data_IF_324352989178
#
_entry.id   IF_324352989178
#
_cell.length_a   1.000
_cell.length_b   1.000
_cell.length_c   1.000
_cell.angle_alpha   90.00
_cell.angle_beta   90.00
_cell.angle_gamma   90.00
#
_symmetry.space_group_name_H-M   'P 1'
#
loop_
_entity.id
_entity.type
_entity.pdbx_description
1 polymer ?
#
# COMPACT_ATOMS: atom_id res chain seq x y z
N UNK A 1 2.02 -36.69 -36.25
CA UNK A 1 3.63 -37.16 -35.79
C UNK A 1 4.59 -35.99 -34.92
N UNK A 2 4.99 -36.20 -33.85
CA UNK A 2 5.35 -37.01 -32.69
C UNK A 2 5.25 -36.44 -31.65
N UNK A 3 4.83 -37.14 -30.89
CA UNK A 3 4.31 -36.65 -29.28
C UNK A 3 6.20 -36.82 -28.65
N UNK A 4 6.73 -35.88 -27.87
CA UNK A 4 7.82 -36.17 -27.12
C UNK A 4 7.40 -35.77 -25.51
N UNK A 5 7.24 -36.48 -24.47
CA UNK A 5 7.29 -36.36 -23.13
C UNK A 5 8.71 -36.04 -22.84
N UNK A 6 9.53 -35.61 -21.39
CA UNK A 6 10.16 -35.86 -20.76
C UNK A 6 9.48 -35.34 -19.10
N UNK A 7 10.11 -36.46 -18.14
CA UNK A 7 9.45 -37.31 -17.41
C UNK A 7 10.35 -35.84 -15.91
N UNK A 8 9.86 -35.91 -14.73
CA UNK A 8 10.32 -35.24 -13.63
C UNK A 8 11.42 -36.36 -13.45
N UNK A 9 12.71 -36.14 -12.43
CA UNK A 9 13.24 -36.55 -11.45
C UNK A 9 13.53 -36.29 -10.23
N UNK A 10 12.67 -36.81 -8.97
CA UNK A 10 13.01 -35.87 -7.78
C UNK A 10 14.30 -36.90 -7.19
N UNK A 11 14.92 -36.27 -6.46
CA UNK A 11 15.99 -36.56 -5.02
C UNK A 11 15.67 -36.06 -3.88
N UNK A 12 15.24 -36.73 -3.14
CA UNK A 12 15.40 -36.67 -1.51
C UNK A 12 16.74 -37.20 -1.02
N UNK A 13 16.78 -36.04 -0.07
CA UNK A 13 18.17 -36.53 0.89
C UNK A 13 17.97 -36.37 2.09
N UNK A 14 17.74 -37.15 3.14
CA UNK A 14 17.74 -37.31 4.26
C UNK A 14 19.10 -37.10 5.03
N UNK A 15 19.44 -36.44 6.41
CA UNK A 15 20.55 -36.47 6.71
C UNK A 15 20.07 -37.53 8.78
N UNK A 16 21.50 -37.87 8.70
CA UNK A 16 21.13 -38.97 9.54
C UNK A 16 21.36 -38.87 10.97
N UNK A 17 21.44 -39.15 12.28
CA UNK A 17 21.33 -38.95 13.50
C UNK A 17 22.54 -38.91 14.47
N UNK A 18 22.33 -38.06 15.03
CA UNK A 18 23.51 -37.29 16.40
C UNK A 18 23.75 -38.08 17.47
N UNK A 19 24.80 -38.55 18.01
CA UNK A 19 25.44 -39.59 18.94
C UNK A 19 25.29 -38.60 20.03
N UNK A 20 24.67 -39.16 21.38
CA UNK A 20 24.51 -38.63 22.51
C UNK A 20 26.04 -38.57 23.10
N UNK A 21 26.51 -37.94 24.03
CA UNK A 21 28.06 -37.83 24.88
C UNK A 21 27.61 -37.34 26.40
N UNK A 22 27.61 -39.06 27.43
CA UNK A 22 26.91 -38.90 28.41
C UNK A 22 28.52 -38.14 29.09
N UNK A 23 28.35 -37.31 30.15
CA UNK A 23 29.16 -36.99 31.21
C UNK A 23 29.10 -36.93 32.65
N UNK A 24 29.98 -37.71 32.90
CA UNK A 24 30.11 -38.02 34.67
C UNK A 24 29.77 -37.43 35.65
N UNK A 25 29.30 -37.88 36.59
CA UNK A 25 29.41 -37.78 37.88
C UNK A 25 30.76 -37.10 38.53
N UNK A 26 30.56 -36.13 39.96
CA UNK A 26 31.73 -35.54 40.22
C UNK A 26 30.89 -35.37 41.71
N UNK A 27 31.67 -35.55 42.82
CA UNK A 27 31.02 -35.72 43.94
C UNK A 27 31.39 -33.98 45.34
N UNK A 28 30.28 -33.72 45.80
CA UNK A 28 30.97 -33.14 47.02
C UNK A 28 31.30 -31.80 47.60
N UNK A 29 31.03 -30.76 47.74
CA UNK A 29 31.47 -29.86 48.46
C UNK A 29 30.19 -29.06 49.61
N UNK A 30 30.45 -29.07 50.46
CA UNK A 30 30.07 -28.90 51.84
C UNK A 30 29.46 -27.37 51.81
N UNK A 31 27.84 -27.29 52.55
CA UNK A 31 27.49 -26.24 52.54
C UNK A 31 28.09 -24.63 53.83
N UNK A 32 28.02 -23.29 52.88
CA UNK A 32 28.07 -22.47 54.41
C UNK A 32 26.73 -21.87 54.16
N UNK A 33 26.69 -21.28 55.67
CA UNK A 33 25.27 -20.55 56.21
C UNK A 33 25.18 -20.07 55.51
N UNK A 34 23.69 -19.39 55.28
CA UNK A 34 23.12 -18.75 54.10
C UNK A 34 22.63 -17.24 55.40
N UNK A 35 23.25 -16.11 54.72
CA UNK A 35 23.07 -14.80 55.26
C UNK A 35 21.58 -14.73 55.25
N UNK A 36 20.71 -14.17 56.36
CA UNK A 36 19.29 -13.58 55.62
C UNK A 36 19.19 -12.31 54.73
N UNK A 37 19.22 -12.37 53.73
CA UNK A 37 19.12 -10.93 53.52
C UNK A 37 17.46 -10.62 53.38
N UNK A 38 17.48 -9.24 53.60
CA UNK A 38 15.95 -8.67 53.91
C UNK A 38 15.41 -8.27 52.20
N UNK A 39 13.83 -8.48 52.01
CA UNK A 39 13.00 -8.15 50.79
C UNK A 39 13.64 -7.09 50.83
N UNK A 40 13.78 -6.73 49.39
CA UNK A 40 13.78 -5.57 48.17
C UNK A 40 12.51 -5.96 47.66
N UNK A 41 11.94 -4.03 47.80
CA UNK A 41 10.47 -3.39 47.62
C UNK A 41 10.59 -3.77 45.99
N UNK A 42 9.30 -4.61 45.75
CA UNK A 42 8.60 -4.79 44.32
C UNK A 42 8.47 -3.44 43.60
N UNK A 43 9.47 -3.80 42.43
CA UNK A 43 8.89 -1.96 41.44
C UNK A 43 7.71 -2.20 41.26
N UNK A 44 6.96 -0.48 41.67
CA UNK A 44 5.56 -0.86 41.22
C UNK A 44 5.25 -0.54 40.04
N UNK A 45 4.46 -1.37 39.01
CA UNK A 45 4.47 -1.54 37.89
C UNK A 45 3.45 0.33 37.35
N UNK A 46 4.81 0.59 36.41
CA UNK A 46 3.53 1.76 36.17
C UNK A 46 2.92 1.83 34.77
N UNK A 47 1.08 1.81 35.19
CA UNK A 47 0.54 1.45 34.53
C UNK A 47 0.86 2.45 32.89
N UNK A 48 1.11 1.73 31.89
CA UNK A 48 0.85 2.89 30.71
C UNK A 48 -0.61 3.27 31.02
N UNK A 49 -0.44 4.24 30.11
CA UNK A 49 -1.69 5.19 29.76
C UNK A 49 -2.85 4.22 28.80
N UNK A 50 -3.21 3.93 28.79
CA UNK A 50 -4.38 3.18 28.08
C UNK A 50 -4.69 4.04 26.90
N UNK A 51 -4.41 3.42 25.76
CA UNK A 51 -4.62 5.17 24.38
C UNK A 51 -5.70 4.94 24.26
N UNK A 52 -6.21 6.01 24.65
CA UNK A 52 -7.74 6.44 24.39
C UNK A 52 -8.18 5.67 22.65
N UNK A 53 -8.41 4.78 22.47
CA UNK A 53 -8.98 4.11 20.85
C UNK A 53 -10.02 5.28 19.97
N UNK A 54 -9.29 6.70 19.10
CA UNK A 54 -9.97 6.99 18.06
C UNK A 54 -11.56 6.43 17.96
N UNK A 55 -12.14 6.72 18.19
CA UNK A 55 -13.99 6.32 17.36
C UNK A 55 -13.94 5.79 16.74
N UNK A 56 -14.03 4.85 16.02
CA UNK A 56 -14.02 4.46 14.78
C UNK A 56 -15.09 5.54 13.77
N UNK A 57 -15.03 5.97 12.85
CA UNK A 57 -15.57 7.07 11.86
C UNK A 57 -16.89 5.46 11.41
N UNK A 58 -17.98 6.48 11.65
CA UNK A 58 -19.65 6.04 11.37
C UNK A 58 -19.75 5.72 9.61
N UNK A 59 -19.51 4.90 8.53
CA UNK A 59 -19.84 5.07 7.43
C UNK A 59 -21.21 4.73 6.96
N UNK A 60 -21.81 5.15 6.05
CA UNK A 60 -22.98 5.59 5.62
C UNK A 60 -23.10 4.55 4.00
N UNK A 61 -24.11 3.75 4.57
CA UNK A 61 -24.29 3.00 3.05
C UNK A 61 -24.39 4.07 2.04
N UNK A 62 -23.92 3.81 0.57
CA UNK A 62 -23.95 4.63 -0.20
C UNK A 62 -23.65 4.08 -1.67
N UNK A 63 -24.49 4.15 -2.90
CA UNK A 63 -24.21 3.64 -3.88
C UNK A 63 -24.09 4.76 -5.29
N UNK A 64 -23.03 4.44 -5.87
CA UNK A 64 -22.60 5.67 -7.20
C UNK A 64 -22.87 4.90 -8.45
N UNK A 65 -23.72 5.26 -8.74
CA UNK A 65 -24.08 4.72 -10.51
C UNK A 65 -23.16 5.47 -11.81
N UNK A 66 -23.18 4.28 -12.53
CA UNK A 66 -22.18 5.15 -13.72
C UNK A 66 -23.35 6.40 -14.10
N UNK A 67 -22.69 7.36 -14.50
CA UNK A 67 -23.12 8.46 -15.49
C UNK A 67 -22.63 9.27 -16.20
N UNK A 68 -22.70 9.94 -17.73
CA UNK A 68 -21.71 10.19 -18.31
C UNK A 68 -21.37 12.15 -17.61
N UNK A 69 -22.20 12.64 -17.57
CA UNK A 69 -22.91 13.93 -16.55
C UNK A 69 -22.67 14.02 -15.37
N UNK A 70 -21.89 12.90 -14.73
CA UNK A 70 -21.38 13.36 -13.36
C UNK A 70 -19.48 13.51 -13.40
N UNK A 71 -18.96 13.61 -14.54
CA UNK A 71 -17.57 13.79 -14.89
C UNK A 71 -17.55 15.25 -14.93
N UNK A 72 -16.49 15.99 -13.89
CA UNK A 72 -16.23 17.13 -13.86
C UNK A 72 -14.39 17.46 -14.57
N UNK A 73 -14.79 18.28 -15.44
CA UNK A 73 -13.43 19.20 -15.49
C UNK A 73 -12.66 20.24 -14.86
N UNK A 74 -13.27 20.57 -13.83
CA UNK A 74 -12.72 22.30 -12.95
C UNK A 74 -11.58 20.87 -11.89
N UNK A 75 -11.45 19.82 -11.97
CA UNK A 75 -10.49 19.31 -11.03
C UNK A 75 -9.15 19.89 -11.02
N UNK A 76 -8.16 18.97 -10.41
CA UNK A 76 -6.89 19.79 -10.30
C UNK A 76 -5.70 19.33 -11.82
N UNK A 77 -6.21 18.74 -12.80
CA UNK A 77 -5.57 18.29 -14.05
C UNK A 77 -6.62 18.69 -15.39
N UNK A 78 -6.15 19.77 -16.11
CA UNK A 78 -7.47 20.12 -17.46
C UNK A 78 -7.11 19.07 -18.47
N UNK A 79 -6.22 18.18 -17.88
CA UNK A 79 -6.31 16.72 -19.18
C UNK A 79 -7.10 15.53 -18.77
N UNK A 80 -7.77 15.96 -17.57
CA UNK A 80 -8.45 14.88 -16.71
C UNK A 80 -10.25 14.98 -16.11
N UNK A 81 -10.76 14.29 -16.37
CA UNK A 81 -12.41 14.15 -15.70
C UNK A 81 -12.45 13.54 -14.85
N UNK A 82 -12.99 14.10 -13.60
CA UNK A 82 -13.73 13.35 -12.09
C UNK A 82 -14.96 13.16 -11.73
N UNK A 83 -14.89 11.55 -11.79
CA UNK A 83 -16.47 11.36 -10.88
C UNK A 83 -16.06 10.92 -9.75
N UNK A 84 -16.62 11.97 -8.73
CA UNK A 84 -16.54 11.37 -7.73
C UNK A 84 -17.50 10.11 -7.29
N UNK A 85 -17.17 9.02 -6.40
CA UNK A 85 -17.85 8.03 -6.05
C UNK A 85 -18.95 8.48 -4.67
N UNK A 86 -18.87 9.35 -3.74
CA UNK A 86 -19.32 10.11 -2.79
C UNK A 86 -18.56 9.11 -1.35
N UNK A 87 -17.81 8.15 -1.93
CA UNK A 87 -17.37 7.70 -0.84
C UNK A 87 -16.56 8.47 0.61
N UNK A 88 -16.08 9.49 0.24
CA UNK A 88 -15.70 11.06 0.93
C UNK A 88 -16.51 11.21 2.17
N UNK A 89 -18.43 11.55 1.38
CA UNK A 89 -19.08 11.67 2.46
C UNK A 89 -19.60 10.65 3.38
N UNK A 90 -19.57 9.46 2.26
CA UNK A 90 -20.06 8.34 3.23
C UNK A 90 -19.28 7.43 4.22
N UNK A 91 -17.48 8.17 4.57
CA UNK A 91 -17.21 7.91 5.32
C UNK A 91 -16.25 9.04 6.56
N UNK A 92 -17.06 9.70 6.22
CA UNK A 92 -16.74 11.20 7.29
C UNK A 92 -15.15 12.03 6.66
N UNK A 93 -14.65 11.32 5.28
CA UNK A 93 -13.28 12.31 4.94
C UNK A 93 -12.28 11.50 5.11
N UNK A 94 -13.00 9.84 5.67
CA UNK A 94 -11.46 8.86 5.65
C UNK A 94 -10.87 8.43 4.35
N UNK A 95 -11.85 8.32 3.17
CA UNK A 95 -11.30 7.82 1.90
C UNK A 95 -11.88 8.87 0.79
N UNK A 96 -11.25 9.07 0.05
CA UNK A 96 -11.49 9.57 -1.24
C UNK A 96 -11.14 8.46 -2.48
N UNK A 97 -12.66 8.06 -3.21
CA UNK A 97 -12.54 7.22 -4.25
C UNK A 97 -13.55 7.91 -5.46
N UNK A 98 -12.73 8.14 -6.88
CA UNK A 98 -13.15 8.85 -7.96
C UNK A 98 -12.35 7.83 -9.21
N UNK A 99 -13.51 8.18 -10.14
CA UNK A 99 -12.96 7.68 -11.83
C UNK A 99 -12.62 8.98 -12.10
N UNK A 100 -11.34 8.70 -12.92
CA UNK A 100 -10.64 9.87 -13.88
C UNK A 100 -11.07 9.09 -15.09
N UNK A 101 -11.33 10.29 -15.99
CA UNK A 101 -11.22 9.78 -17.55
C UNK A 101 -10.19 10.99 -18.28
N UNK A 102 -8.98 10.21 -18.71
CA UNK A 102 -8.72 11.32 -19.56
C UNK A 102 -9.00 11.66 -20.49
N UNK A 103 -8.57 12.72 -21.04
CA UNK A 103 -8.92 13.72 -22.07
C UNK A 103 -8.40 14.11 -23.10
N UNK A 104 -8.63 13.35 -24.22
CA UNK A 104 -7.84 12.98 -25.60
C UNK A 104 -7.45 14.21 -26.25
N UNK A 105 -6.68 14.65 -27.12
CA UNK A 105 -5.32 13.73 -27.20
C UNK A 105 -4.51 14.30 -26.09
N UNK A 106 -3.33 12.66 -25.88
CA UNK A 106 -2.53 13.43 -24.62
C UNK A 106 -1.65 14.11 -25.20
N UNK A 107 -1.24 15.43 -24.29
CA UNK A 107 -0.58 16.46 -24.81
C UNK A 107 0.56 16.33 -23.35
N UNK A 108 1.88 15.87 -24.27
CA UNK A 108 3.10 15.93 -23.16
C UNK A 108 3.76 16.87 -22.13
N UNK A 109 3.08 17.68 -22.70
CA UNK A 109 3.51 19.35 -22.43
C UNK A 109 2.55 19.73 -20.99
N UNK A 110 1.41 19.47 -20.91
CA UNK A 110 0.35 19.27 -20.05
C UNK A 110 0.33 18.27 -19.16
N UNK A 111 0.77 17.00 -19.55
CA UNK A 111 0.88 15.83 -18.46
C UNK A 111 2.22 15.82 -18.03
N UNK A 112 2.87 15.74 -18.17
CA UNK A 112 4.54 15.80 -17.90
C UNK A 112 5.12 16.40 -16.98
N UNK A 113 4.19 16.93 -15.65
CA UNK A 113 4.24 17.94 -14.62
C UNK A 113 4.66 16.29 -13.34
N UNK A 114 6.03 16.76 -12.97
CA UNK A 114 6.15 16.22 -11.69
C UNK A 114 5.92 16.82 -10.40
N UNK A 115 4.79 15.99 -9.49
CA UNK A 115 4.59 16.29 -8.18
C UNK A 115 4.67 14.84 -7.34
N UNK A 116 4.27 15.35 -6.39
CA UNK A 116 3.53 13.78 -5.47
C UNK A 116 2.76 14.58 -4.50
N UNK A 117 1.96 13.74 -4.12
CA UNK A 117 1.21 13.59 -3.02
C UNK A 117 1.41 12.82 -1.69
N UNK A 118 0.62 14.00 -0.40
CA UNK A 118 0.97 13.61 0.81
C UNK A 118 -0.40 13.11 1.49
N UNK A 119 0.06 11.72 1.20
CA UNK A 119 -0.89 10.94 1.59
C UNK A 119 -0.80 9.65 2.59
N UNK A 120 -1.67 9.11 3.55
CA UNK A 120 -1.25 7.68 3.60
C UNK A 120 -1.45 6.44 2.73
N UNK A 121 -2.45 6.77 1.67
CA UNK A 121 -2.28 6.02 1.27
C UNK A 121 -3.00 6.49 -0.42
N UNK A 122 -2.33 5.73 -1.38
CA UNK A 122 -3.23 5.66 -2.62
C UNK A 122 -2.82 4.58 -3.74
N UNK A 123 -3.92 4.18 -4.23
CA UNK A 123 -3.92 3.02 -5.24
C UNK A 123 -4.61 3.71 -6.08
N UNK A 124 -4.14 2.74 -7.53
CA UNK A 124 -4.98 3.29 -8.96
C UNK A 124 -5.18 1.78 -9.44
N UNK A 125 -5.99 2.02 -9.72
CA UNK A 125 -6.27 0.73 -11.20
C UNK A 125 -7.40 1.38 -12.29
N UNK A 126 -6.18 0.39 -13.58
CA UNK A 126 -7.06 0.87 -15.16
C UNK A 126 -8.55 0.01 -15.13
N UNK A 127 -9.31 0.86 -15.47
CA UNK A 127 -10.69 0.14 -16.01
C UNK A 127 -10.88 0.12 -17.07
N UNK A 128 -10.07 0.99 -17.91
CA UNK A 128 -10.71 1.08 -19.37
C UNK A 128 -8.76 1.71 -20.23
N UNK A 129 -8.54 1.34 -21.28
CA UNK A 129 -7.68 1.61 -21.99
C UNK A 129 -6.12 1.21 -21.43
N UNK A 130 -4.95 2.40 -21.45
CA UNK A 130 -3.41 2.72 -20.67
C UNK A 130 -3.13 3.85 -20.27
N UNK A 131 -2.07 3.60 -19.48
CA UNK A 131 -1.53 4.83 -19.17
C UNK A 131 0.09 4.61 -18.85
N UNK A 132 0.96 5.44 -19.09
CA UNK A 132 2.54 5.25 -19.09
C UNK A 132 2.49 6.35 -17.82
N UNK A 133 3.03 6.09 -16.82
CA UNK A 133 3.30 7.15 -15.59
C UNK A 133 4.69 6.74 -15.53
N UNK A 134 5.61 7.79 -14.92
CA UNK A 134 7.27 7.97 -14.39
C UNK A 134 7.12 7.88 -12.91
N UNK A 135 7.52 7.23 -12.04
CA UNK A 135 7.94 7.15 -11.26
C UNK A 135 9.38 6.97 -10.21
N UNK A 136 9.48 7.87 -9.51
CA UNK A 136 10.96 7.81 -8.62
C UNK A 136 11.56 6.52 -8.56
N UNK A 137 12.53 6.40 -9.00
CA UNK A 137 13.32 5.11 -8.72
C UNK A 137 12.91 4.09 -9.67
N UNK A 138 11.65 3.88 -10.20
CA UNK A 138 11.35 2.67 -10.84
C UNK A 138 11.04 3.26 -12.24
N UNK A 139 11.20 4.02 -12.74
CA UNK A 139 11.13 5.13 -14.13
C UNK A 139 9.77 4.75 -14.81
N UNK A 140 10.05 4.98 -15.97
CA UNK A 140 8.48 4.87 -16.66
C UNK A 140 8.07 3.42 -17.08
N UNK A 141 6.33 3.21 -16.73
CA UNK A 141 6.35 2.20 -17.01
C UNK A 141 4.59 1.80 -17.31
N UNK A 142 3.89 1.34 -18.70
CA UNK A 142 2.97 1.20 -18.89
C UNK A 142 2.01 0.04 -18.00
N UNK A 143 0.76 1.02 -17.56
CA UNK A 143 -0.11 0.01 -16.92
C UNK A 143 -1.47 -0.15 -17.45
N UNK A 144 -2.05 -1.23 -18.37
CA UNK A 144 -3.22 -1.54 -19.00
C UNK A 144 -4.19 -1.70 -18.32
N UNK A 145 -5.10 -1.64 -18.54
CA UNK A 145 -6.78 -2.25 -17.97
C UNK A 145 -6.94 -3.51 -17.74
N UNK A 146 -7.23 -3.40 -15.99
CA UNK A 146 -6.30 -4.19 -15.16
C UNK A 146 -5.08 -4.34 -14.25
N UNK A 147 -4.44 -3.49 -14.73
CA UNK A 147 -3.05 -3.37 -14.04
C UNK A 147 -3.62 -2.18 -12.84
N UNK A 148 -3.39 -3.02 -11.61
CA UNK A 148 -2.72 -1.76 -10.11
C UNK A 148 -1.62 -1.38 -9.66
N UNK A 149 -1.66 -1.01 -8.72
CA UNK A 149 -0.35 0.06 -7.96
C UNK A 149 -0.36 0.61 -7.11
N UNK A 150 -0.17 0.53 -5.66
CA UNK A 150 0.50 1.39 -5.04
C UNK A 150 1.25 2.53 -5.24
N UNK A 151 1.14 4.23 -4.94
CA UNK A 151 1.96 4.97 -5.14
C UNK A 151 1.79 5.08 -3.69
N UNK A 152 2.68 5.34 -3.09
CA UNK A 152 4.01 5.30 -1.77
C UNK A 152 3.29 6.92 -1.43
N UNK A 153 2.99 7.04 -0.16
CA UNK A 153 3.24 8.43 -0.18
C UNK A 153 4.58 9.20 -0.33
N UNK A 154 4.22 10.47 -1.07
CA UNK A 154 5.18 11.22 -1.46
C UNK A 154 6.20 10.59 -2.26
N UNK A 155 6.02 9.43 -3.06
CA UNK A 155 6.49 9.33 -4.24
C UNK A 155 6.49 10.34 -5.10
N UNK A 156 7.57 11.06 -5.88
CA UNK A 156 7.33 11.60 -7.40
C UNK A 156 7.27 10.74 -8.05
N UNK A 157 6.45 11.47 -9.07
CA UNK A 157 5.50 10.83 -10.47
C UNK A 157 4.91 11.48 -11.48
N UNK A 158 4.71 11.70 -12.37
CA UNK A 158 4.12 12.00 -13.40
C UNK A 158 3.58 11.53 -14.38
N UNK A 159 2.04 11.64 -15.03
CA UNK A 159 1.67 10.88 -16.63
C UNK A 159 2.79 11.38 -17.32
N UNK A 160 2.92 10.22 -18.63
CA UNK A 160 3.87 10.65 -19.70
C UNK A 160 2.86 9.97 -21.21
N UNK A 161 1.98 9.45 -20.71
CA UNK A 161 1.12 9.24 -22.07
C UNK A 161 -0.02 8.48 -21.84
N UNK A 162 -1.11 8.41 -22.40
CA UNK A 162 -2.37 7.48 -22.17
C UNK A 162 -3.04 7.11 -23.42
N UNK A 163 -3.66 6.12 -24.05
CA UNK A 163 -5.02 6.01 -24.36
C UNK A 163 -6.12 6.97 -24.70
N UNK A 164 -6.42 7.58 -26.02
CA UNK A 164 -8.16 8.26 -26.11
C UNK A 164 -9.09 7.64 -24.92
N UNK A 165 -8.95 6.29 -24.47
CA UNK A 165 -10.38 5.48 -23.40
C UNK A 165 -9.90 5.64 -22.65
N UNK A 166 -8.94 6.18 -21.89
CA UNK A 166 -8.10 5.53 -20.69
C UNK A 166 -8.90 5.95 -19.60
N UNK A 167 -9.36 5.12 -18.35
CA UNK A 167 -10.10 5.38 -17.45
C UNK A 167 -9.21 4.88 -16.14
N UNK A 168 -9.19 4.94 -15.21
CA UNK A 168 -8.97 4.55 -13.47
C UNK A 168 -9.75 5.04 -12.52
N UNK A 169 -9.30 4.06 -11.89
CA UNK A 169 -9.84 4.05 -10.19
C UNK A 169 -9.08 4.64 -9.74
N UNK A 170 -8.97 5.78 -8.57
CA UNK A 170 -8.41 5.78 -7.71
C UNK A 170 -8.71 6.36 -6.64
N UNK A 171 -7.96 5.51 -5.38
CA UNK A 171 -8.80 5.37 -3.97
C UNK A 171 -7.50 5.91 -2.94
N UNK A 172 -7.93 7.18 -2.76
CA UNK A 172 -7.15 8.21 -1.70
C UNK A 172 -7.48 8.08 0.02
N UNK A 173 -6.41 7.99 0.68
CA UNK A 173 -6.58 8.44 2.21
C UNK A 173 -5.53 9.52 2.86
N UNK A 174 -6.16 10.15 3.70
CA UNK A 174 -7.25 10.71 3.83
C UNK A 174 -8.04 11.59 2.50
N UNK A 175 -9.29 11.52 2.25
CA UNK A 175 -9.79 12.39 1.37
C UNK A 175 -9.73 13.47 1.08
N UNK A 176 -9.18 14.43 2.14
CA UNK A 176 -8.59 15.42 1.69
C UNK A 176 -6.89 15.62 1.73
N UNK A 177 -6.38 15.75 0.84
CA UNK A 177 -4.48 15.21 0.80
C UNK A 177 -3.98 16.43 0.14
N UNK A 178 -3.06 17.11 -0.16
CA UNK A 178 -1.88 17.91 -0.58
C UNK A 178 -1.42 17.44 -1.38
N UNK A 179 -1.79 17.75 -3.00
CA UNK A 179 -0.74 17.87 -4.16
C UNK A 179 0.34 18.66 -4.10
N UNK A 180 1.81 17.98 -3.92
CA UNK A 180 2.72 19.24 -4.15
C UNK A 180 3.68 19.00 -5.94
N UNK A 181 3.28 20.22 -6.68
CA UNK A 181 3.62 20.25 -7.85
C UNK A 181 5.24 20.68 -7.98
N UNK A 182 5.83 19.54 -7.88
CA UNK A 182 7.98 20.26 -8.20
C UNK A 182 8.17 21.07 -9.57
N UNK A 183 8.62 22.08 -9.40
CA UNK A 183 9.42 23.30 -10.42
C UNK A 183 10.30 21.91 -11.32
N UNK A 184 10.55 22.43 -12.57
CA UNK A 184 11.41 21.56 -13.82
C UNK A 184 12.87 22.03 -12.82
#
# INVERSE_FOLDING_TARGET
MAKTRRKAASASTRPGPAKAKTAARRPGARAKPKATAKPKPKPTAKTKPKAVAKARPRHRFTVSHHRDEDFRTDGLRGYAAYRNLGIDAATDGMVVAQVIRFVPPCRPEEVSKLHYHDVDFQMVYVLKGWMTSEFEGQGAITMKAGSCWIQPPRIKHKVVDYSDDCEVLEIVLPAEFETVTLEP
#
